data_IF_902600042097
#
_entry.id   IF_902600042097
#
_cell.length_a   1.000
_cell.length_b   1.000
_cell.length_c   1.000
_cell.angle_alpha   90.00
_cell.angle_beta   90.00
_cell.angle_gamma   90.00
#
_symmetry.space_group_name_H-M   'P 1'
#
loop_
_entity.id
_entity.type
_entity.pdbx_description
1 polymer ?
#
# COMPACT_ATOMS: atom_id res chain seq x y z
N UNK A 1 13.00 22.65 -1.54
CA UNK A 1 12.37 21.63 -1.89
C UNK A 1 12.67 20.06 -1.41
N UNK A 2 11.59 19.61 -0.61
CA UNK A 2 11.91 18.72 0.20
C UNK A 2 12.16 17.50 -0.48
N UNK A 3 13.86 16.90 -0.11
CA UNK A 3 14.10 15.82 -0.41
C UNK A 3 13.31 14.03 -0.13
N UNK A 4 12.61 14.29 1.00
CA UNK A 4 11.71 13.66 1.42
C UNK A 4 10.62 13.01 -0.09
N UNK A 5 10.16 14.21 -0.49
CA UNK A 5 8.89 13.70 -1.27
C UNK A 5 9.61 13.34 -2.41
N UNK A 6 10.53 13.26 -2.62
CA UNK A 6 11.75 12.95 -4.29
C UNK A 6 11.68 11.10 -3.85
N UNK A 7 12.31 10.98 -2.81
CA UNK A 7 12.25 9.72 -2.41
C UNK A 7 11.02 8.79 -2.13
N UNK A 8 9.87 9.37 -1.34
CA UNK A 8 8.75 8.71 -1.21
C UNK A 8 8.24 8.80 -2.81
N UNK A 9 8.26 9.35 -3.79
CA UNK A 9 7.87 9.54 -5.58
C UNK A 9 8.87 8.32 -5.60
N UNK A 10 9.91 8.21 -5.94
CA UNK A 10 10.72 7.27 -6.80
C UNK A 10 10.69 5.70 -5.98
N UNK A 11 10.06 5.16 -4.75
CA UNK A 11 10.05 4.04 -4.34
C UNK A 11 8.27 4.06 -4.83
N UNK A 12 7.68 4.44 -4.95
CA UNK A 12 6.15 4.49 -5.62
C UNK A 12 6.34 3.74 -7.40
N UNK A 13 7.44 4.97 -7.58
CA UNK A 13 7.40 3.92 -9.25
C UNK A 13 8.07 2.77 -9.07
N UNK A 14 9.65 2.73 -8.62
CA UNK A 14 9.88 0.94 -8.29
C UNK A 14 8.82 -0.09 -7.90
N UNK A 15 8.00 0.31 -7.35
CA UNK A 15 6.85 -0.50 -6.84
C UNK A 15 5.99 -0.83 -7.57
N UNK A 16 5.32 0.34 -8.42
CA UNK A 16 4.65 0.09 -9.30
C UNK A 16 5.17 -0.86 -10.52
N UNK A 17 6.29 -0.16 -10.72
CA UNK A 17 7.09 -0.93 -12.50
C UNK A 17 7.36 -2.11 -11.98
N UNK A 18 7.90 -2.54 -10.48
CA UNK A 18 7.93 -3.96 -10.28
C UNK A 18 6.40 -4.98 -9.90
N UNK A 19 5.90 -4.31 -9.41
CA UNK A 19 3.91 -5.10 -10.02
C UNK A 19 3.49 -4.82 -11.43
N UNK A 20 3.96 -4.81 -12.56
CA UNK A 20 3.32 -4.31 -13.36
C UNK A 20 4.15 -5.54 -14.12
N UNK A 21 5.78 -5.41 -13.90
CA UNK A 21 6.44 -6.77 -14.63
C UNK A 21 5.72 -8.03 -14.00
N UNK A 22 5.79 -8.11 -12.49
CA UNK A 22 4.68 -9.31 -12.14
C UNK A 22 3.41 -9.72 -12.82
N UNK A 23 2.86 -8.69 -13.19
CA UNK A 23 1.50 -8.98 -13.87
C UNK A 23 1.49 -9.64 -15.07
N UNK A 24 2.61 -9.14 -16.07
CA UNK A 24 3.30 -9.89 -17.44
C UNK A 24 3.98 -11.25 -17.34
N UNK A 25 4.55 -11.29 -15.79
CA UNK A 25 5.38 -12.63 -15.51
C UNK A 25 3.97 -13.89 -15.67
N UNK A 26 3.13 -13.35 -14.92
CA UNK A 26 1.90 -13.97 -14.32
C UNK A 26 0.88 -13.96 -15.52
N UNK A 27 0.69 -13.27 -16.57
CA UNK A 27 -0.13 -13.60 -17.77
C UNK A 27 0.78 -14.06 -19.09
N UNK A 28 1.98 -14.34 -18.61
CA UNK A 28 2.70 -15.04 -19.86
C UNK A 28 3.33 -14.30 -21.00
N UNK A 29 2.52 -12.59 -21.03
CA UNK A 29 2.80 -12.07 -22.32
C UNK A 29 4.30 -11.62 -22.25
N UNK A 30 4.89 -11.47 -21.38
CA UNK A 30 6.37 -11.33 -21.61
C UNK A 30 6.76 -12.40 -22.55
N UNK A 31 6.53 -13.34 -22.99
CA UNK A 31 6.75 -14.86 -23.80
C UNK A 31 6.39 -14.55 -25.42
N UNK A 32 5.17 -13.60 -25.41
CA UNK A 32 4.70 -13.58 -26.65
C UNK A 32 5.15 -12.07 -27.31
N UNK A 33 5.51 -11.23 -26.51
CA UNK A 33 6.12 -9.72 -27.21
C UNK A 33 7.71 -9.43 -26.75
N UNK A 34 8.33 -8.67 -28.18
CA UNK A 34 9.61 -8.49 -27.79
C UNK A 34 10.22 -7.66 -26.48
N UNK A 35 11.77 -7.69 -26.36
CA UNK A 35 12.03 -6.99 -25.13
C UNK A 35 11.72 -5.19 -25.22
N UNK A 36 11.64 -4.84 -26.38
CA UNK A 36 11.23 -3.25 -27.02
C UNK A 36 10.09 -3.00 -26.49
N UNK A 37 8.85 -4.10 -27.33
CA UNK A 37 7.50 -3.80 -26.90
C UNK A 37 7.16 -3.94 -25.73
N UNK A 38 7.57 -4.83 -24.82
CA UNK A 38 7.29 -5.15 -23.14
C UNK A 38 7.87 -3.64 -22.46
N UNK A 39 9.29 -3.15 -22.83
CA UNK A 39 9.53 -2.35 -22.34
C UNK A 39 8.51 -0.75 -22.51
N UNK A 40 8.25 -0.90 -23.48
CA UNK A 40 7.29 0.14 -24.09
C UNK A 40 5.56 0.11 -23.42
N UNK A 41 5.76 -0.69 -22.87
CA UNK A 41 4.30 -1.56 -22.62
C UNK A 41 4.22 -1.08 -21.43
N UNK A 42 5.52 -1.42 -20.11
CA UNK A 42 5.43 -1.33 -18.82
C UNK A 42 5.57 0.08 -18.54
N UNK A 43 5.99 1.21 -19.84
CA UNK A 43 6.33 2.49 -19.40
C UNK A 43 5.05 3.52 -20.11
N UNK A 44 4.36 2.57 -20.81
CA UNK A 44 3.15 3.18 -20.84
C UNK A 44 2.05 3.23 -20.04
N UNK A 45 1.36 1.51 -19.39
CA UNK A 45 1.00 1.67 -18.27
C UNK A 45 1.72 2.08 -16.78
N UNK A 46 2.84 2.43 -16.89
CA UNK A 46 3.13 3.23 -15.68
C UNK A 46 2.89 4.46 -15.40
N UNK A 47 2.83 5.39 -17.21
CA UNK A 47 2.54 6.93 -16.90
C UNK A 47 0.97 6.64 -17.03
N UNK A 48 0.23 5.84 -17.38
CA UNK A 48 -1.42 5.81 -17.10
C UNK A 48 -1.68 5.35 -15.63
N UNK A 49 -0.87 4.72 -14.82
CA UNK A 49 -1.67 4.25 -14.06
C UNK A 49 -0.68 5.55 -12.72
N UNK A 50 0.11 6.10 -12.99
CA UNK A 50 0.32 7.39 -12.35
C UNK A 50 -0.51 8.63 -12.80
N UNK A 51 -1.24 8.60 -13.52
CA UNK A 51 -1.81 9.63 -13.87
C UNK A 51 -3.01 9.79 -13.04
N UNK A 52 -4.10 8.33 -12.43
CA UNK A 52 -4.74 8.19 -12.18
C UNK A 52 -4.26 8.38 -10.00
N UNK A 53 -3.04 8.06 -9.86
CA UNK A 53 -2.42 8.38 -8.61
C UNK A 53 -2.22 9.39 -7.80
N UNK A 54 -2.99 10.11 -7.20
CA UNK A 54 -2.52 11.84 -7.17
C UNK A 54 -1.52 11.18 -5.99
N UNK A 55 -0.52 12.22 -5.86
CA UNK A 55 1.05 12.33 -5.54
C UNK A 55 0.62 11.48 -3.49
N UNK A 56 1.30 10.23 -3.54
CA UNK A 56 1.26 9.39 -2.56
C UNK A 56 2.20 10.23 -1.09
N UNK A 57 1.25 10.81 -0.69
CA UNK A 57 1.32 11.33 0.49
C UNK A 57 1.65 10.00 1.56
N UNK A 58 2.57 9.38 2.14
CA UNK A 58 2.49 8.26 2.57
C UNK A 58 3.86 7.04 2.44
N UNK A 59 3.67 6.04 3.09
CA UNK A 59 4.75 4.98 3.19
C UNK A 59 4.61 4.14 2.26
N UNK A 60 5.26 3.96 1.11
CA UNK A 60 4.99 3.61 -0.02
C UNK A 60 5.25 1.69 0.60
N UNK A 61 5.12 0.90 -0.09
CA UNK A 61 5.12 -0.87 0.55
C UNK A 61 6.45 -0.81 0.02
N UNK A 62 6.89 -1.84 0.23
CA UNK A 62 7.96 -2.61 -0.40
C UNK A 62 8.09 -3.52 -1.48
N UNK A 63 9.17 -3.16 -2.32
CA UNK A 63 9.44 -3.94 -3.50
C UNK A 63 8.43 -5.39 -3.81
N UNK A 64 9.01 -5.92 -2.10
CA UNK A 64 8.58 -7.43 -2.00
C UNK A 64 7.25 -8.08 -2.47
N UNK A 65 6.23 -6.51 -1.70
CA UNK A 65 4.85 -6.59 -2.08
C UNK A 65 4.35 -6.41 -3.22
N UNK A 66 4.93 -6.06 -4.28
CA UNK A 66 4.72 -6.09 -5.35
C UNK A 66 3.88 -7.25 -6.56
N UNK A 67 4.69 -8.49 -6.06
CA UNK A 67 4.33 -9.44 -6.41
C UNK A 67 2.76 -9.76 -5.45
N UNK A 68 2.18 -9.55 -4.57
CA UNK A 68 1.06 -9.42 -4.19
C UNK A 68 -0.21 -8.77 -4.76
N UNK A 69 0.25 -7.61 -5.19
CA UNK A 69 -0.50 -6.64 -6.12
C UNK A 69 -0.54 -7.32 -6.68
N UNK A 70 0.50 -7.21 -7.89
CA UNK A 70 0.08 -8.30 -9.16
C UNK A 70 -0.82 -9.58 -9.17
N UNK A 71 -0.32 -10.08 -8.11
CA UNK A 71 -1.75 -11.51 -7.53
C UNK A 71 -2.68 -11.32 -7.84
N UNK A 72 -2.86 -9.96 -7.26
CA UNK A 72 -4.90 -9.33 -6.92
C UNK A 72 -5.15 -9.17 -8.59
N UNK A 73 -4.30 -8.13 -8.92
CA UNK A 73 -4.69 -8.17 -10.26
C UNK A 73 -4.69 -9.10 -11.21
N UNK A 74 -4.24 -10.08 -11.70
CA UNK A 74 -4.08 -10.71 -11.77
C UNK A 74 -5.20 -11.42 -12.13
N UNK A 75 -5.49 -11.89 -10.66
CA UNK A 75 -6.88 -12.24 -10.13
C UNK A 75 -7.91 -11.97 -10.72
N UNK A 76 -8.39 -11.17 -10.53
CA UNK A 76 -9.22 -9.67 -11.00
C UNK A 76 -9.39 -9.80 -12.89
N UNK A 77 -8.47 -9.69 -13.16
CA UNK A 77 -7.76 -10.05 -14.37
C UNK A 77 -8.83 -11.05 -15.61
N UNK A 78 -8.36 -12.71 -14.77
CA UNK A 78 -8.70 -13.49 -14.82
C UNK A 78 -10.50 -13.96 -14.68
N UNK A 79 -10.99 -13.56 -14.09
CA UNK A 79 -12.22 -13.46 -13.02
C UNK A 79 -12.94 -12.37 -13.96
N UNK A 80 -12.97 -11.83 -14.90
CA UNK A 80 -13.38 -11.04 -16.09
C UNK A 80 -12.73 -11.40 -17.47
N UNK A 81 -11.63 -11.57 -17.89
CA UNK A 81 -11.59 -11.81 -19.01
C UNK A 81 -11.48 -13.97 -18.91
N UNK A 82 -11.12 -14.21 -18.22
CA UNK A 82 -10.99 -15.26 -18.08
C UNK A 82 -10.23 -16.24 -19.01
N UNK A 83 -9.80 -17.55 -19.90
CA UNK A 83 -8.86 -17.98 -20.20
C UNK A 83 -8.26 -17.10 -21.88
N UNK A 84 -9.85 -16.05 -21.94
CA UNK A 84 -9.34 -15.47 -23.37
C UNK A 84 -7.64 -14.46 -22.90
N UNK A 85 -7.81 -13.96 -21.57
CA UNK A 85 -6.83 -13.01 -21.32
C UNK A 85 -5.67 -12.89 -21.88
N UNK A 86 -4.89 -14.30 -21.70
CA UNK A 86 -3.77 -14.87 -22.46
C UNK A 86 -3.73 -14.27 -24.05
N UNK A 87 -4.79 -14.14 -25.09
CA UNK A 87 -4.60 -13.98 -25.92
C UNK A 87 -5.17 -12.25 -26.17
N UNK A 88 -5.35 -11.60 -25.16
CA UNK A 88 -5.82 -10.18 -25.46
C UNK A 88 -4.75 -9.43 -25.01
N UNK A 89 -4.06 -10.00 -23.51
CA UNK A 89 -2.88 -8.74 -23.41
C UNK A 89 -2.14 -8.82 -24.32
N UNK A 90 -1.49 -9.84 -25.34
CA UNK A 90 -0.26 -9.50 -26.38
C UNK A 90 -0.79 -8.74 -27.51
N UNK A 91 -2.76 -8.75 -27.65
CA UNK A 91 -2.83 -8.16 -28.89
C UNK A 91 -3.26 -6.13 -28.44
N UNK A 92 -2.75 -6.40 -27.33
CA UNK A 92 -2.69 -4.39 -26.54
C UNK A 92 -4.02 -4.25 -27.06
N UNK A 93 -5.08 -4.73 -26.50
CA UNK A 93 -6.55 -4.11 -26.32
C UNK A 93 -6.39 -3.30 -25.49
N UNK A 94 -6.67 -2.01 -26.23
CA UNK A 94 -6.88 -0.83 -25.20
C UNK A 94 -8.19 -0.97 -23.99
N UNK A 95 -9.37 -1.86 -23.98
CA UNK A 95 -9.74 -2.43 -22.64
C UNK A 95 -9.38 -2.76 -21.66
N UNK A 96 -8.18 -3.81 -22.23
CA UNK A 96 -7.55 -4.87 -21.32
C UNK A 96 -6.78 -3.76 -20.54
N UNK A 97 -5.76 -3.25 -21.23
CA UNK A 97 -4.76 -2.40 -20.54
C UNK A 97 -5.38 -1.10 -19.90
N UNK A 98 -6.74 -0.59 -19.96
CA UNK A 98 -7.33 0.34 -19.03
C UNK A 98 -7.55 -0.02 -17.79
N UNK A 99 -7.97 -1.66 -18.12
CA UNK A 99 -8.92 -2.58 -16.57
C UNK A 99 -7.60 -2.78 -15.61
N UNK A 100 -6.43 -3.06 -16.62
CA UNK A 100 -5.25 -3.45 -16.03
C UNK A 100 -4.80 -1.79 -14.93
N UNK A 101 -4.69 -0.65 -15.75
CA UNK A 101 -4.93 0.58 -14.90
C UNK A 101 -5.62 0.46 -13.97
N UNK A 102 -6.99 0.26 -14.20
CA UNK A 102 -7.67 0.56 -13.20
C UNK A 102 -7.70 -0.46 -11.70
N UNK A 103 -7.41 -1.47 -12.34
CA UNK A 103 -7.16 -2.48 -10.99
C UNK A 103 -5.74 -2.27 -10.29
N UNK A 104 -4.51 -1.36 -10.90
CA UNK A 104 -3.39 -1.13 -10.38
C UNK A 104 -3.76 -0.32 -9.53
N UNK A 105 -4.72 1.08 -9.43
CA UNK A 105 -4.46 2.05 -9.36
C UNK A 105 -5.70 2.12 -8.04
N UNK A 106 -6.66 1.00 -8.60
CA UNK A 106 -7.85 0.90 -7.01
C UNK A 106 -6.87 0.17 -5.61
N UNK A 107 -5.88 -0.97 -6.53
CA UNK A 107 -5.71 -2.16 -5.42
C UNK A 107 -4.21 -1.17 -5.44
N UNK A 108 -3.44 -0.38 -5.44
CA UNK A 108 -2.29 0.49 -5.13
C UNK A 108 -2.72 1.79 -3.91
N UNK A 109 -3.71 2.49 -4.19
CA UNK A 109 -4.03 3.50 -3.52
C UNK A 109 -4.92 2.68 -2.20
N UNK A 110 -5.40 1.28 -2.05
CA UNK A 110 -6.37 0.96 -0.61
C UNK A 110 -4.78 0.13 -0.02
N UNK A 111 -3.65 -0.36 -0.60
CA UNK A 111 -2.37 -0.71 0.03
C UNK A 111 -1.84 0.74 0.59
N UNK A 112 -1.96 1.84 0.14
CA UNK A 112 -1.06 3.35 0.76
C UNK A 112 -2.38 3.39 1.97
N UNK A 113 -3.44 3.96 1.61
CA UNK A 113 -4.58 3.49 2.80
C UNK A 113 -4.28 3.09 3.69
N UNK A 114 -4.64 1.63 4.04
CA UNK A 114 -4.21 0.66 4.65
C UNK A 114 -3.58 0.57 5.79
N UNK A 115 -2.19 1.48 5.25
CA UNK A 115 -1.11 1.28 6.58
C UNK A 115 -1.42 2.39 7.33
N UNK A 116 -1.46 3.60 7.16
CA UNK A 116 -2.05 4.99 7.01
C UNK A 116 -2.81 4.32 9.04
N UNK A 117 -4.05 4.21 8.65
CA UNK A 117 -5.50 3.74 9.42
C UNK A 117 -4.64 2.22 10.44
N UNK A 118 -3.46 1.84 9.96
CA UNK A 118 -2.92 0.78 11.07
C UNK A 118 -2.14 1.66 11.98
N UNK A 119 -1.05 2.38 11.81
CA UNK A 119 -0.60 3.14 12.53
C UNK A 119 -1.36 3.86 13.30
N UNK A 120 -2.26 4.73 13.01
CA UNK A 120 -3.66 5.56 13.88
C UNK A 120 -3.75 4.78 15.02
N UNK A 121 -4.25 3.01 14.61
CA UNK A 121 -4.96 2.47 15.77
C UNK A 121 -4.30 2.05 16.58
N UNK A 122 -2.73 1.87 16.44
CA UNK A 122 -2.24 1.21 17.16
C UNK A 122 -1.26 2.73 18.41
N UNK A 123 -1.37 3.84 18.13
CA UNK A 123 -0.98 5.02 18.71
C UNK A 123 -2.35 4.95 19.45
N UNK A 124 -3.62 5.06 18.80
CA UNK A 124 -4.72 5.42 19.68
C UNK A 124 -4.93 4.25 20.82
N UNK A 125 -4.41 3.18 21.33
CA UNK A 125 -4.51 2.17 21.62
C UNK A 125 -3.17 2.65 23.01
N UNK A 126 -2.13 2.96 22.55
CA UNK A 126 -1.23 3.62 23.02
C UNK A 126 -1.24 4.23 24.18
N UNK A 127 -1.98 5.63 23.60
CA UNK A 127 -2.39 6.61 24.29
C UNK A 127 -3.55 5.89 25.32
N UNK A 128 -4.40 5.16 25.07
CA UNK A 128 -5.41 5.01 25.63
C UNK A 128 -4.94 4.28 27.11
N UNK A 129 -3.54 3.54 26.62
CA UNK A 129 -3.05 2.88 27.79
C UNK A 129 -2.40 3.64 28.38
N UNK A 130 -1.39 4.93 28.08
CA UNK A 130 -1.10 5.64 28.72
C UNK A 130 -1.69 6.65 29.79
N UNK A 131 -2.66 7.05 29.39
CA UNK A 131 -3.98 7.65 30.54
C UNK A 131 -4.45 6.78 31.77
N UNK A 132 -4.51 5.58 31.43
CA UNK A 132 -4.62 4.80 32.20
C UNK A 132 -3.79 4.46 33.42
N UNK A 133 -2.52 4.76 33.28
CA UNK A 133 -1.43 4.64 34.03
C UNK A 133 -1.20 5.57 35.02
N UNK A 134 -1.33 7.03 34.30
CA UNK A 134 -1.62 8.14 34.73
C UNK A 134 -2.20 8.12 35.99
N UNK A 135 -3.91 8.15 35.48
CA UNK A 135 -4.92 7.81 36.61
C UNK A 135 -4.77 7.16 37.66
N UNK A 136 -3.96 5.62 37.36
CA UNK A 136 -3.58 4.93 38.35
C UNK A 136 -2.36 4.98 39.29
N UNK A 137 -1.39 5.83 38.85
CA UNK A 137 -0.34 6.50 39.44
C UNK A 137 -0.94 7.46 40.45
N UNK A 138 -1.68 8.51 39.98
CA UNK A 138 -2.35 9.88 40.45
C UNK A 138 -2.91 9.23 41.51
N UNK A 139 -3.91 8.06 41.90
CA UNK A 139 -4.36 7.09 42.47
C UNK A 139 -4.04 6.67 43.91
N UNK A 140 -2.29 6.09 43.18
CA UNK A 140 -1.69 5.38 44.24
C UNK A 140 -1.00 6.88 45.24
N UNK A 141 -0.54 7.98 44.84
CA UNK A 141 -0.67 9.19 45.14
C UNK A 141 -1.12 9.46 46.13
N UNK A 142 -2.46 10.03 46.38
CA UNK A 142 -3.88 9.81 46.60
C UNK A 142 -3.94 9.15 47.82
N UNK A 143 -3.60 7.74 47.76
CA UNK A 143 -3.76 7.20 48.73
C UNK A 143 -2.51 6.80 49.75
N UNK A 144 -1.61 6.90 49.08
CA UNK A 144 -0.56 6.93 50.04
C UNK A 144 0.10 8.46 51.17
N UNK A 145 -0.46 9.47 50.33
CA UNK A 145 -1.12 10.83 51.56
C UNK A 145 -1.86 10.77 51.85
N UNK A 146 -2.97 9.94 52.20
CA UNK A 146 -4.10 9.82 52.97
C UNK A 146 -3.42 8.91 54.46
N UNK A 147 -2.76 7.71 53.82
CA UNK A 147 -2.10 6.92 54.90
C UNK A 147 -1.24 7.39 55.81
N UNK A 148 -0.11 8.33 54.77
CA UNK A 148 0.72 8.85 56.05
C UNK A 148 0.03 10.05 57.02
N UNK A 149 -1.28 10.89 56.00
CA UNK A 149 -2.04 11.54 56.85
C UNK A 149 -2.55 11.16 58.66
N UNK A 150 -3.34 9.84 57.90
CA UNK A 150 -3.84 9.28 58.79
C UNK A 150 -3.00 8.20 60.17
N UNK A 151 -1.55 8.16 59.69
CA UNK A 151 -1.07 8.00 60.55
C UNK A 151 0.08 8.75 62.04
N UNK A 152 -0.41 10.11 61.43
CA UNK A 152 -0.12 11.37 62.03
C UNK A 152 -1.04 12.01 63.19
N UNK A 153 -1.92 11.19 63.22
CA UNK A 153 -3.88 11.33 64.17
C UNK A 153 -3.80 10.68 65.25
N UNK A 154 -2.96 9.88 65.12
CA UNK A 154 -2.65 8.74 66.57
C UNK A 154 -1.66 8.73 67.13
#
# INVERSE_FOLDING_TARGET
>A
MDRSIDRTEKRARMFLAAAIIHVFERTGVHKELSHQELSFYISRLMNRTRQGLTVMEGHVPHINKADSLAKVVVTELQEKYGSMLKNMLPQQYLAVEDFVVLCLQKHAKKWFQKREKKNSHKWAVFFKGLVIIIVFFACYIVFITCMAMGLLVV
#
